data_IF_368822883898
#
_entry.id   IF_368822883898
#
_cell.length_a   1.000
_cell.length_b   1.000
_cell.length_c   1.000
_cell.angle_alpha   90.00
_cell.angle_beta   90.00
_cell.angle_gamma   90.00
#
_symmetry.space_group_name_H-M   'P 1'
#
loop_
_entity.id
_entity.type
_entity.pdbx_description
1 polymer ?
#
# COMPACT_ATOMS: atom_id res chain seq x y z
N UNK A 1 -24.09 -35.77 -0.25
CA UNK A 1 -23.04 -34.78 -0.22
C UNK A 1 -21.32 -35.18 -0.05
N UNK A 2 -21.49 -34.36 -1.16
CA UNK A 2 -20.02 -34.73 -2.14
C UNK A 2 -18.65 -34.47 -1.25
N UNK A 3 -17.66 -35.09 -2.23
CA UNK A 3 -16.13 -34.92 -1.61
C UNK A 3 -15.51 -33.43 -2.00
N UNK A 4 -16.32 -32.89 -2.21
CA UNK A 4 -16.01 -31.46 -2.76
C UNK A 4 -16.01 -30.70 -1.68
N UNK A 5 -16.68 -30.74 -0.67
CA UNK A 5 -17.20 -29.61 0.14
C UNK A 5 -16.34 -30.31 1.83
N UNK A 6 -15.58 -31.48 1.69
CA UNK A 6 -14.83 -31.85 2.65
C UNK A 6 -13.83 -31.05 3.30
N UNK A 7 -13.60 -30.82 4.40
CA UNK A 7 -11.91 -30.05 4.95
C UNK A 7 -11.16 -30.81 4.44
N UNK A 8 -10.90 -31.84 4.62
CA UNK A 8 -9.48 -32.61 3.96
C UNK A 8 -9.30 -32.82 2.32
N UNK A 9 -10.19 -32.04 1.43
CA UNK A 9 -10.10 -31.93 0.05
C UNK A 9 -9.13 -31.01 -0.26
N UNK A 10 -8.07 -30.99 -0.38
CA UNK A 10 -6.79 -29.91 -1.15
C UNK A 10 -7.18 -29.64 -2.50
N UNK A 11 -6.69 -28.79 -3.22
CA UNK A 11 -6.59 -28.10 -3.84
C UNK A 11 -6.38 -29.03 -5.01
N UNK A 12 -5.24 -30.08 -5.03
CA UNK A 12 -4.92 -31.55 -5.65
C UNK A 12 -5.94 -32.18 -6.04
N UNK A 13 -6.92 -32.46 -5.02
CA UNK A 13 -8.18 -33.66 -4.87
C UNK A 13 -9.62 -32.69 -5.95
N UNK A 14 -9.71 -31.42 -5.75
CA UNK A 14 -10.00 -30.54 -6.37
C UNK A 14 -9.74 -30.57 -8.17
N UNK A 15 -8.57 -30.06 -8.65
CA UNK A 15 -8.12 -30.40 -9.67
C UNK A 15 -8.39 -31.75 -10.41
N UNK A 16 -7.95 -32.90 -9.34
CA UNK A 16 -7.76 -33.94 -10.44
C UNK A 16 -9.36 -34.49 -10.44
N UNK A 17 -11.05 -33.81 -9.66
CA UNK A 17 -11.91 -34.01 -9.99
C UNK A 17 -12.55 -33.18 -11.12
N UNK A 18 -11.81 -32.22 -11.27
CA UNK A 18 -11.78 -30.98 -12.39
C UNK A 18 -11.76 -31.49 -13.59
N UNK A 19 -10.66 -32.06 -13.49
CA UNK A 19 -9.71 -32.82 -14.68
C UNK A 19 -10.70 -34.09 -15.44
N UNK A 20 -11.12 -34.75 -14.68
CA UNK A 20 -11.85 -35.75 -14.74
C UNK A 20 -13.40 -35.35 -15.43
N UNK A 21 -14.02 -34.52 -14.66
CA UNK A 21 -15.41 -34.32 -15.11
C UNK A 21 -15.50 -33.12 -16.45
N UNK A 22 -14.55 -32.42 -16.83
CA UNK A 22 -14.77 -31.49 -17.82
C UNK A 22 -13.80 -32.10 -19.01
N UNK A 23 -15.09 -32.06 -19.83
CA UNK A 23 -14.39 -32.75 -20.90
C UNK A 23 -13.76 -31.96 -22.11
N UNK A 24 -13.87 -29.97 -22.60
CA UNK A 24 -13.66 -29.30 -22.79
C UNK A 24 -13.93 -27.64 -22.11
N UNK A 25 -13.67 -26.90 -22.35
CA UNK A 25 -14.45 -25.55 -21.57
C UNK A 25 -14.00 -24.72 -23.36
N UNK A 26 -14.99 -24.30 -23.89
CA UNK A 26 -14.89 -23.14 -25.39
C UNK A 26 -15.07 -21.94 -24.72
N UNK A 27 -14.41 -20.67 -25.12
CA UNK A 27 -14.12 -19.36 -24.47
C UNK A 27 -14.34 -18.92 -25.76
N UNK A 28 -15.52 -17.73 -25.81
CA UNK A 28 -15.80 -16.96 -27.10
C UNK A 28 -15.47 -15.45 -26.71
N UNK A 29 -14.93 -14.62 -26.98
CA UNK A 29 -14.87 -13.19 -27.09
C UNK A 29 -15.55 -12.55 -27.66
N UNK A 30 -16.70 -11.87 -26.46
CA UNK A 30 -17.95 -10.83 -27.06
C UNK A 30 -17.66 -9.16 -26.48
N UNK A 31 -17.23 -8.27 -27.33
CA UNK A 31 -16.76 -6.68 -27.10
C UNK A 31 -16.03 -7.30 -25.66
N UNK A 32 -16.45 -6.74 -24.90
CA UNK A 32 -16.23 -6.94 -23.64
C UNK A 32 -16.27 -7.92 -22.34
N UNK A 33 -16.60 -9.06 -23.13
CA UNK A 33 -16.89 -10.17 -22.42
C UNK A 33 -16.13 -11.45 -23.07
N UNK A 34 -16.13 -12.81 -21.80
CA UNK A 34 -15.79 -14.03 -22.48
C UNK A 34 -17.12 -14.35 -21.99
N UNK A 35 -17.26 -15.55 -22.92
CA UNK A 35 -18.58 -16.73 -22.60
C UNK A 35 -17.65 -17.68 -22.98
N UNK A 36 -17.98 -18.65 -21.76
CA UNK A 36 -17.51 -20.10 -21.68
C UNK A 36 -18.94 -21.01 -21.72
N UNK A 37 -18.67 -22.03 -22.58
CA UNK A 37 -19.25 -23.28 -22.96
C UNK A 37 -18.57 -24.37 -21.97
N UNK A 38 -18.97 -24.82 -20.88
CA UNK A 38 -18.09 -26.10 -20.25
C UNK A 38 -18.89 -27.30 -20.83
N UNK A 39 -18.18 -28.25 -21.47
CA UNK A 39 -18.46 -29.74 -21.71
C UNK A 39 -18.21 -30.43 -20.92
N UNK A 40 -19.09 -31.04 -19.81
CA UNK A 40 -18.95 -32.11 -18.69
C UNK A 40 -18.81 -33.80 -19.78
N UNK A 41 -17.97 -34.36 -19.24
CA UNK A 41 -18.10 -35.51 -19.68
C UNK A 41 -19.30 -36.70 -19.93
N UNK A 42 -20.48 -36.29 -18.94
CA UNK A 42 -21.62 -36.65 -18.57
C UNK A 42 -22.43 -36.11 -19.99
N UNK A 43 -22.29 -34.95 -20.76
CA UNK A 43 -23.09 -34.71 -22.16
C UNK A 43 -23.60 -33.67 -21.94
N UNK A 44 -23.79 -32.88 -20.51
CA UNK A 44 -23.97 -31.92 -20.14
C UNK A 44 -23.56 -30.73 -20.49
N UNK A 45 -24.25 -29.14 -20.61
CA UNK A 45 -22.68 -28.10 -20.50
C UNK A 45 -23.53 -26.89 -19.64
N UNK A 46 -22.57 -26.52 -19.41
CA UNK A 46 -22.24 -25.31 -18.14
C UNK A 46 -22.19 -23.94 -18.97
N UNK A 47 -23.10 -22.87 -19.01
CA UNK A 47 -22.40 -21.63 -19.56
C UNK A 47 -22.43 -20.39 -18.98
N UNK A 48 -21.64 -19.62 -18.60
CA UNK A 48 -21.17 -18.56 -17.80
C UNK A 48 -20.46 -17.46 -18.86
N UNK A 49 -20.71 -16.21 -18.23
CA UNK A 49 -20.15 -14.82 -19.04
C UNK A 49 -19.25 -14.25 -18.00
N UNK A 50 -18.17 -13.60 -18.04
CA UNK A 50 -17.29 -12.69 -17.39
C UNK A 50 -16.70 -11.63 -18.40
N UNK A 51 -16.65 -10.78 -17.85
CA UNK A 51 -16.07 -9.39 -18.42
C UNK A 51 -14.86 -9.69 -18.72
N UNK A 52 -14.11 -9.38 -20.20
CA UNK A 52 -12.77 -9.69 -20.54
C UNK A 52 -12.34 -8.60 -20.04
N UNK A 53 -11.04 -8.74 -19.48
CA UNK A 53 -9.59 -8.14 -19.22
C UNK A 53 -9.07 -7.16 -20.20
N UNK A 54 -9.37 -6.28 -20.15
CA UNK A 54 -8.21 -5.24 -21.03
C UNK A 54 -7.02 -5.76 -21.39
N UNK A 55 -6.46 -5.72 -22.58
CA UNK A 55 -5.17 -5.88 -23.05
C UNK A 55 -4.16 -5.32 -22.41
N UNK A 56 -2.97 -6.17 -21.32
CA UNK A 56 -2.14 -5.45 -20.58
C UNK A 56 -2.52 -5.49 -18.87
N UNK A 57 -3.91 -5.71 -18.66
CA UNK A 57 -4.59 -6.57 -17.24
C UNK A 57 -4.28 -7.26 -16.78
N UNK A 58 -3.85 -7.73 -15.43
CA UNK A 58 -4.00 -9.06 -15.01
C UNK A 58 -3.59 -8.28 -13.35
N UNK A 59 -5.05 -8.98 -12.38
CA UNK A 59 -4.54 -8.61 -10.82
C UNK A 59 -5.08 -7.51 -10.38
N UNK A 60 -6.60 -7.08 -10.47
CA UNK A 60 -7.24 -6.03 -10.38
C UNK A 60 -6.48 -5.64 -9.24
N UNK A 61 -6.43 -5.92 -8.07
CA UNK A 61 -5.71 -5.35 -6.03
C UNK A 61 -4.64 -4.37 -6.39
N UNK A 62 -3.34 -4.90 -6.87
CA UNK A 62 -2.59 -4.55 -7.01
C UNK A 62 -2.30 -3.01 -7.88
N UNK A 63 -2.98 -2.61 -9.26
CA UNK A 63 -3.02 -1.89 -9.80
C UNK A 63 -3.64 -0.76 -9.48
N UNK A 64 -5.21 -0.87 -8.45
CA UNK A 64 -5.72 0.34 -8.14
C UNK A 64 -4.52 0.37 -6.68
N UNK A 65 -4.23 -0.31 -5.88
CA UNK A 65 -3.68 -0.14 -4.70
C UNK A 65 -2.18 0.64 -5.19
N UNK A 66 -1.38 0.47 -5.85
CA UNK A 66 -0.23 0.89 -6.42
C UNK A 66 -0.81 2.58 -6.95
N UNK A 67 -1.98 2.44 -7.57
CA UNK A 67 -2.51 3.93 -8.30
C UNK A 67 -2.56 5.18 -7.15
N UNK A 68 -3.47 3.93 -6.17
CA UNK A 68 -3.53 5.20 -5.17
C UNK A 68 -2.44 5.35 -4.09
N UNK A 69 -1.01 4.74 -4.16
CA UNK A 69 -0.05 4.57 -3.26
C UNK A 69 0.66 5.84 -4.05
N UNK A 70 0.73 5.62 -5.56
CA UNK A 70 1.76 6.59 -6.26
C UNK A 70 1.00 7.98 -6.58
N UNK A 71 -0.18 8.32 -6.27
CA UNK A 71 -0.79 9.32 -6.02
C UNK A 71 -0.91 10.15 -5.09
N UNK A 72 -0.76 9.25 -3.38
CA UNK A 72 -0.63 9.80 -2.71
C UNK A 72 0.93 10.07 -2.21
N UNK A 73 2.10 9.65 -2.69
CA UNK A 73 3.37 9.47 -3.05
C UNK A 73 3.56 11.27 -4.07
N UNK A 74 3.14 11.13 -5.33
CA UNK A 74 3.29 11.87 -5.84
C UNK A 74 2.98 13.33 -5.15
N UNK A 75 2.12 13.94 -4.44
CA UNK A 75 1.95 14.95 -3.99
C UNK A 75 3.02 14.99 -2.86
N UNK A 76 4.56 14.50 -2.73
CA UNK A 76 4.72 14.50 -1.65
C UNK A 76 6.76 14.05 -1.85
N UNK A 77 6.76 12.90 -3.45
CA UNK A 77 8.04 12.75 -3.34
C UNK A 77 8.30 12.72 -5.34
N UNK A 78 9.29 13.53 -5.64
CA UNK A 78 9.57 13.03 -6.98
C UNK A 78 9.57 11.83 -7.59
N UNK A 79 9.33 11.81 -8.86
CA UNK A 79 9.30 10.24 -9.77
C UNK A 79 10.32 9.07 -9.32
N UNK A 80 11.55 9.93 -9.21
CA UNK A 80 12.71 8.94 -8.41
C UNK A 80 12.85 8.48 -7.47
N UNK A 81 12.34 9.20 -5.93
CA UNK A 81 12.04 8.80 -5.03
C UNK A 81 10.58 7.72 -4.66
N UNK A 82 10.11 7.97 -5.31
CA UNK A 82 8.92 7.03 -5.62
C UNK A 82 9.31 5.74 -5.68
N UNK A 83 10.12 6.22 -7.01
CA UNK A 83 10.62 3.96 -7.66
C UNK A 83 11.27 3.55 -6.71
N UNK A 84 12.22 4.26 -5.50
CA UNK A 84 13.06 3.45 -4.56
C UNK A 84 11.70 3.40 -3.47
N UNK A 85 10.89 3.75 -3.36
CA UNK A 85 10.07 3.64 -2.38
C UNK A 85 9.55 2.27 -2.61
N UNK A 86 9.07 2.30 -4.08
CA UNK A 86 7.94 0.97 -4.19
C UNK A 86 8.98 -0.10 -4.64
N UNK A 87 10.24 -0.46 -5.19
CA UNK A 87 11.06 -0.99 -4.88
C UNK A 87 11.55 -1.94 -3.62
N UNK A 88 11.59 -0.90 -2.44
CA UNK A 88 11.96 -0.65 -1.45
C UNK A 88 11.05 -2.19 -0.52
N UNK A 89 9.45 -1.57 -0.92
CA UNK A 89 8.50 -2.11 -0.41
C UNK A 89 8.07 -3.47 -1.53
N UNK A 90 8.75 -3.75 -2.67
CA UNK A 90 8.46 -5.46 -3.26
C UNK A 90 7.76 -4.81 -4.43
N UNK A 91 6.87 -3.49 -4.62
CA UNK A 91 6.34 -3.56 -5.87
C UNK A 91 6.76 -3.76 -7.07
N UNK A 92 5.80 -4.71 -7.85
CA UNK A 92 6.55 -5.04 -8.87
C UNK A 92 5.62 -4.52 -10.07
N UNK A 93 5.95 -4.18 -11.52
CA UNK A 93 5.49 -4.07 -12.95
C UNK A 93 5.27 -4.93 -13.50
N UNK A 94 4.05 -5.35 -14.16
CA UNK A 94 4.17 -6.59 -15.35
C UNK A 94 4.51 -7.62 -14.75
N UNK A 95 5.31 -7.98 -16.09
CA UNK A 95 5.87 -9.46 -15.58
C UNK A 95 7.91 -9.17 -15.02
N UNK A 96 7.34 -8.54 -13.57
CA UNK A 96 8.71 -8.09 -12.21
C UNK A 96 9.15 -7.50 -12.74
N UNK A 97 9.05 -6.18 -13.57
CA UNK A 97 9.73 -5.11 -13.48
C UNK A 97 9.83 -4.09 -12.28
N UNK A 98 11.28 -4.05 -12.60
CA UNK A 98 11.63 -2.84 -10.94
C UNK A 98 10.76 -1.39 -11.30
N UNK A 99 10.79 -1.03 -10.44
CA UNK A 99 10.49 1.10 -10.45
C UNK A 99 11.50 1.57 -10.98
N UNK A 100 11.81 2.38 -11.95
CA UNK A 100 12.45 3.41 -12.10
C UNK A 100 11.71 4.73 -12.53
N UNK A 101 12.71 5.85 -12.57
CA UNK A 101 11.94 7.06 -12.39
C UNK A 101 11.00 7.14 -13.83
N UNK A 102 11.82 6.98 -14.68
CA UNK A 102 10.96 7.00 -16.13
C UNK A 102 9.48 5.80 -16.35
N UNK A 103 9.71 4.75 -15.66
CA UNK A 103 8.66 4.21 -15.30
C UNK A 103 7.36 4.81 -14.11
N UNK A 104 7.75 5.33 -13.81
CA UNK A 104 6.77 5.74 -12.52
C UNK A 104 6.34 7.32 -13.46
N UNK A 105 6.78 7.92 -13.92
CA UNK A 105 6.29 9.08 -15.06
C UNK A 105 5.37 8.55 -15.63
N UNK A 106 5.68 7.17 -16.50
CA UNK A 106 4.63 6.95 -17.49
C UNK A 106 3.66 6.79 -17.20
N UNK A 107 3.96 5.20 -16.34
CA UNK A 107 2.25 5.27 -15.38
C UNK A 107 1.31 6.13 -14.55
N UNK A 108 2.65 7.67 -14.13
CA UNK A 108 1.59 8.67 -13.38
C UNK A 108 0.88 9.34 -14.80
N UNK A 109 1.39 9.74 -15.93
CA UNK A 109 1.03 10.34 -17.22
C UNK A 109 -0.34 9.31 -17.39
N UNK A 110 0.01 8.23 -17.88
CA UNK A 110 -1.03 7.22 -18.23
C UNK A 110 -2.28 7.09 -16.82
N UNK A 111 -2.12 7.37 -16.39
CA UNK A 111 -3.22 7.76 -14.66
C UNK A 111 -3.95 8.75 -13.99
N UNK A 112 -3.43 10.20 -14.96
CA UNK A 112 -3.76 11.65 -14.96
C UNK A 112 -3.26 11.41 -13.42
N UNK A 113 -2.16 11.40 -13.22
CA UNK A 113 -1.40 12.06 -11.56
C UNK A 113 -1.10 13.02 -12.07
N UNK A 114 -0.80 14.08 -11.17
CA UNK A 114 0.37 15.56 -11.26
C UNK A 114 1.45 15.10 -10.80
N UNK A 115 2.62 16.00 -11.39
CA UNK A 115 3.89 15.71 -10.83
C UNK A 115 4.01 16.26 -9.64
N UNK A 116 4.98 16.20 -8.99
CA UNK A 116 5.08 17.04 -7.65
C UNK A 116 5.87 18.23 -7.72
N UNK A 117 5.14 19.86 -7.34
CA UNK A 117 5.37 20.32 -7.28
C UNK A 117 5.79 21.55 -6.02
N UNK A 118 6.79 21.68 -5.84
CA UNK A 118 7.25 22.20 -4.84
C UNK A 118 6.48 23.33 -4.42
N UNK A 119 6.20 23.64 -3.07
CA UNK A 119 5.13 24.56 -2.28
C UNK A 119 4.17 24.08 -2.48
N UNK A 120 3.54 22.96 -2.67
CA UNK A 120 2.00 22.16 -2.54
C UNK A 120 1.70 22.11 -1.22
N UNK A 121 2.71 21.25 -0.72
CA UNK A 121 2.95 20.54 0.45
C UNK A 121 2.39 21.92 1.81
N UNK A 122 3.20 23.24 1.35
CA UNK A 122 3.05 24.45 2.43
C UNK A 122 1.66 25.14 2.08
N UNK A 123 1.22 25.06 0.70
CA UNK A 123 -0.19 25.47 0.56
C UNK A 123 -1.02 24.32 1.51
N UNK A 124 -1.35 23.50 1.69
CA UNK A 124 -1.97 22.85 1.84
C UNK A 124 -1.86 23.27 3.97
N UNK A 125 -0.86 23.35 4.35
CA UNK A 125 -0.48 23.57 5.66
C UNK A 125 -0.02 22.22 5.90
N UNK A 126 0.58 21.01 5.14
CA UNK A 126 1.32 20.01 5.92
C UNK A 126 3.04 20.57 5.65
N UNK A 127 3.75 20.06 6.54
CA UNK A 127 5.03 19.75 7.11
C UNK A 127 5.68 18.62 7.01
N UNK A 128 7.02 18.84 6.96
CA UNK A 128 7.75 17.42 7.14
C UNK A 128 8.00 16.92 8.48
N UNK A 129 8.22 16.00 9.01
CA UNK A 129 8.74 15.28 10.48
C UNK A 129 9.84 16.66 10.68
N UNK A 130 11.15 16.67 10.02
CA UNK A 130 12.44 17.66 9.88
C UNK A 130 11.04 18.87 10.57
N UNK A 131 10.70 19.61 9.70
CA UNK A 131 10.17 20.88 9.64
C UNK A 131 9.03 20.61 11.24
N UNK A 132 8.67 19.79 11.68
CA UNK A 132 7.84 19.45 12.81
C UNK A 132 8.84 19.49 14.18
N UNK A 133 9.67 19.07 13.93
CA UNK A 133 10.99 18.84 15.06
C UNK A 133 11.81 19.91 14.98
N UNK A 134 12.18 20.70 13.93
CA UNK A 134 12.53 22.16 14.18
C UNK A 134 11.15 23.25 14.97
N UNK A 135 9.82 23.23 14.27
CA UNK A 135 8.89 24.27 14.95
C UNK A 135 8.75 24.01 16.41
N UNK A 136 9.07 22.32 17.07
CA UNK A 136 8.70 22.09 18.31
C UNK A 136 10.38 22.43 19.31
N UNK A 137 11.41 22.82 18.48
CA UNK A 137 12.27 22.52 19.20
C UNK A 137 13.03 21.28 19.36
N UNK A 138 12.95 20.42 19.13
CA UNK A 138 13.41 18.97 19.68
C UNK A 138 13.48 17.84 18.42
N UNK A 139 13.82 17.04 19.04
CA UNK A 139 14.74 15.67 17.66
C UNK A 139 13.61 15.16 17.40
N UNK A 140 13.65 14.74 15.78
CA UNK A 140 12.93 14.05 15.00
C UNK A 140 12.23 12.55 15.47
N UNK A 141 12.95 11.98 16.59
CA UNK A 141 12.78 10.63 17.26
C UNK A 141 11.67 11.37 18.20
N UNK A 142 11.40 12.42 18.76
CA UNK A 142 11.03 12.68 20.10
C UNK A 142 9.03 13.12 18.93
N UNK A 143 9.75 13.52 17.68
CA UNK A 143 8.64 13.67 17.04
C UNK A 143 7.76 12.60 16.75
N UNK A 144 8.57 11.32 16.40
CA UNK A 144 7.90 9.81 15.95
C UNK A 144 7.47 9.12 17.31
N UNK A 145 7.90 9.56 18.46
CA UNK A 145 7.34 9.28 19.50
C UNK A 145 5.85 9.67 19.91
N UNK A 146 5.91 10.96 19.62
CA UNK A 146 4.45 11.45 19.69
C UNK A 146 3.41 10.96 18.98
N UNK A 147 4.04 10.94 17.38
CA UNK A 147 3.13 10.12 16.62
C UNK A 147 2.53 8.97 16.58
N UNK A 148 3.63 7.97 17.38
CA UNK A 148 2.96 6.52 18.16
C UNK A 148 2.16 6.44 19.54
N UNK A 149 2.40 7.55 19.87
CA UNK A 149 1.68 7.92 21.30
C UNK A 149 0.23 8.17 20.99
N UNK A 150 0.24 8.70 19.87
CA UNK A 150 -0.98 9.49 19.24
C UNK A 150 -0.90 10.92 20.11
N UNK A 151 -0.28 11.45 20.88
CA UNK A 151 -0.14 12.50 21.05
C UNK A 151 -0.35 13.88 19.61
N UNK A 152 0.37 13.29 18.74
CA UNK A 152 0.50 14.25 17.31
C UNK A 152 -0.09 13.51 16.32
N UNK A 153 -0.92 14.05 16.14
CA UNK A 153 -1.56 13.54 14.40
C UNK A 153 -0.60 13.72 13.40
N UNK A 154 -0.45 12.79 12.67
CA UNK A 154 0.37 12.50 11.21
C UNK A 154 -0.57 11.35 10.49
N UNK A 155 0.24 11.60 9.35
CA UNK A 155 -0.22 10.53 8.39
C UNK A 155 1.04 10.25 7.16
N UNK A 156 1.03 9.37 6.93
CA UNK A 156 2.38 8.30 6.23
C UNK A 156 1.06 7.26 5.09
N UNK A 157 1.85 7.86 3.68
CA UNK A 157 1.01 7.08 2.51
C UNK A 157 1.35 5.41 2.72
N UNK A 158 2.29 4.88 2.82
CA UNK A 158 2.77 4.04 2.99
C UNK A 158 4.47 3.55 3.99
N UNK A 159 4.67 2.47 4.60
CA UNK A 159 5.47 2.52 5.52
C UNK A 159 7.75 2.66 4.92
N UNK A 160 7.56 3.62 5.67
CA UNK A 160 8.85 4.48 5.33
C UNK A 160 8.63 5.56 4.32
N UNK A 161 7.62 6.17 3.92
CA UNK A 161 7.25 7.24 3.65
C UNK A 161 7.74 8.38 4.02
N UNK A 162 7.31 9.63 3.94
CA UNK A 162 7.52 10.74 4.87
C UNK A 162 6.49 10.72 5.07
N UNK A 163 6.73 11.05 6.72
CA UNK A 163 5.85 11.57 7.44
C UNK A 163 5.10 13.07 7.53
N UNK A 164 3.64 13.02 7.43
CA UNK A 164 3.32 14.45 7.09
C UNK A 164 2.53 14.67 8.39
N UNK A 165 2.36 15.93 8.75
CA UNK A 165 1.87 16.76 10.15
C UNK A 165 1.01 17.45 9.50
N UNK A 166 -0.14 18.04 10.07
CA UNK A 166 -0.31 19.45 10.04
C UNK A 166 0.54 20.60 10.51
N UNK A 167 0.59 22.05 10.19
CA UNK A 167 1.30 22.66 11.05
C UNK A 167 -0.02 23.14 12.25
N UNK A 168 -1.13 23.30 12.48
CA UNK A 168 -2.19 23.49 13.29
C UNK A 168 -2.01 22.52 14.07
N UNK A 169 -1.62 21.15 13.99
CA UNK A 169 -1.80 20.13 15.35
C UNK A 169 -0.54 19.89 15.78
N UNK A 170 0.11 20.81 15.59
CA UNK A 170 1.33 21.19 16.34
C UNK A 170 1.59 22.27 17.34
N UNK A 171 0.51 23.19 17.39
CA UNK A 171 0.67 24.47 18.13
C UNK A 171 -0.59 23.78 19.21
N UNK A 172 -1.72 22.68 19.09
CA UNK A 172 -2.17 22.61 20.10
C UNK A 172 -1.50 22.79 21.74
N UNK A 173 -1.87 22.74 22.74
CA UNK A 173 -1.45 22.67 23.89
C UNK A 173 -1.16 21.52 24.67
N UNK A 174 -1.93 20.40 23.94
CA UNK A 174 -1.79 19.52 24.44
C UNK A 174 -0.10 18.36 23.75
N UNK A 175 0.03 19.45 22.41
CA UNK A 175 1.13 18.43 21.69
C UNK A 175 2.61 19.13 22.50
N UNK A 176 2.47 21.12 23.26
CA UNK A 176 3.34 21.06 23.61
C UNK A 176 3.85 20.52 25.24
N UNK A 177 2.47 20.12 25.34
CA UNK A 177 2.55 19.65 26.80
C UNK A 177 3.18 18.22 26.69
N UNK A 178 2.81 17.57 26.09
CA UNK A 178 3.48 16.07 25.84
C UNK A 178 4.98 16.51 24.86
N UNK A 179 5.41 17.37 24.31
CA UNK A 179 7.03 17.74 24.22
C UNK A 179 7.75 18.12 25.62
N UNK A 180 6.97 18.89 26.51
CA UNK A 180 7.45 18.87 28.03
C UNK A 180 8.20 18.02 28.44
N UNK A 181 6.83 17.30 29.23
CA UNK A 181 6.98 15.96 30.09
C UNK A 181 8.31 14.83 28.96
N UNK A 182 8.21 15.12 27.17
CA UNK A 182 8.89 13.86 27.36
C UNK A 182 10.56 14.09 27.21
N UNK A 183 10.50 15.50 27.47
CA UNK A 183 11.92 16.27 28.21
C UNK A 183 12.16 16.36 29.52
N UNK A 184 11.20 16.00 30.60
CA UNK A 184 11.62 15.54 31.83
C UNK A 184 11.26 14.08 31.92
N UNK A 185 10.93 13.25 31.18
CA UNK A 185 10.81 11.28 31.24
C UNK A 185 12.09 11.18 30.63
N UNK A 186 12.61 10.11 31.21
CA UNK A 186 13.48 9.55 30.54
C UNK A 186 13.02 8.40 29.41
N UNK A 187 14.02 8.12 28.60
CA UNK A 187 13.66 7.44 27.05
C UNK A 187 12.90 5.96 27.98
N UNK A 188 11.50 5.44 26.78
CA UNK A 188 11.14 4.65 27.13
C UNK A 188 11.40 3.54 27.85
N UNK A 189 11.10 2.99 29.27
CA UNK A 189 11.42 2.13 30.12
C UNK A 189 11.54 0.84 29.19
N UNK A 190 13.11 0.92 28.73
CA UNK A 190 12.69 -0.94 27.73
C UNK A 190 12.99 -2.43 29.44
N UNK A 191 11.26 -2.97 29.44
CA UNK A 191 11.50 -4.12 30.50
C UNK A 191 13.16 -4.72 30.19
N UNK A 192 13.23 -5.02 29.27
CA UNK A 192 14.75 -5.65 29.22
C UNK A 192 16.06 -4.97 29.31
N UNK A 193 16.59 -3.57 29.91
CA UNK A 193 17.68 -2.82 29.57
C UNK A 193 17.42 -3.13 31.33
N UNK A 194 18.94 -3.46 31.81
CA UNK A 194 19.33 -3.87 33.08
C UNK A 194 20.09 -2.33 33.59
N UNK A 195 19.36 -1.93 35.01
CA UNK A 195 19.61 -0.37 35.26
C UNK A 195 21.28 -0.74 35.34
N UNK A 196 21.81 0.23 35.55
CA UNK A 196 23.67 0.83 35.62
C UNK A 196 23.35 1.21 36.93
N UNK A 197 23.80 0.74 37.98
CA UNK A 197 24.25 1.04 39.48
C UNK A 197 25.47 1.70 39.21
N UNK A 198 25.76 2.92 39.67
CA UNK A 198 26.77 3.59 39.51
C UNK A 198 27.00 3.61 41.02
N UNK A 199 28.07 3.50 41.40
CA UNK A 199 28.55 3.14 42.97
C UNK A 199 29.16 4.57 42.74
#
# INVERSE_FOLDING_TARGET
>A
MGRWDHPAAGNESRKRILRTVIREIIARVVDARIEFVIHWQGGDHAEMSVVKNRAGQHRWSADIEVRQLVSQLARQLKDGSIAALLNRLRYRIGRELTWTETRVRAFRSSHDIAVYQGGEREGRGEITLEQAADILGTSKMTVLRLISAGSLSASQACKGAPWVNKRGDLERPEVRGAVQESRASPLTLDPRQIPLELQ
#
